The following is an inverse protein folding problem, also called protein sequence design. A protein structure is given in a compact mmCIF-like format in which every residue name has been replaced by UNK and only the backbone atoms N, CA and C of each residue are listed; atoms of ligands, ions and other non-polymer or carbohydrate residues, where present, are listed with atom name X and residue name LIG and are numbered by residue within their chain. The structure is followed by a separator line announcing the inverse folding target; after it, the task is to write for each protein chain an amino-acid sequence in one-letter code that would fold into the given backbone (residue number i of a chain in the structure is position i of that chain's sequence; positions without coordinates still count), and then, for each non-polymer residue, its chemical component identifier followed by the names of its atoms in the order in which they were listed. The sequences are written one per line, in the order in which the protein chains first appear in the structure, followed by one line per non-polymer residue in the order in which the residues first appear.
data_IF_123802225867
#
_entry.id   IF_123802225867
#
_cell.length_a   1.000
_cell.length_b   1.000
_cell.length_c   1.000
_cell.angle_alpha   90.00
_cell.angle_beta   90.00
_cell.angle_gamma   90.00
#
_symmetry.space_group_name_H-M   'P 1'
#
loop_
_entity.id
_entity.type
_entity.pdbx_description
1 polymer ?
#
# COMPACT_ATOMS: atom_id res chain seq x y z
N UNK A 1 41.12 -3.55 7.21
CA UNK A 1 39.67 -4.28 6.93
C UNK A 1 39.18 -3.32 6.54
N UNK A 2 38.62 -3.01 5.08
CA UNK A 2 37.61 -2.10 4.95
C UNK A 2 36.43 -2.61 4.45
N UNK A 3 35.73 -4.04 4.44
CA UNK A 3 34.65 -4.04 3.71
C UNK A 3 33.75 -3.74 4.45
N UNK A 4 33.57 -3.43 5.74
CA UNK A 4 32.05 -3.35 6.25
C UNK A 4 31.37 -2.03 6.29
N UNK A 5 31.91 -1.06 5.97
CA UNK A 5 31.13 -0.18 5.65
C UNK A 5 30.16 0.05 4.45
N UNK A 6 30.71 -0.03 3.61
CA UNK A 6 30.11 -0.63 2.23
C UNK A 6 28.94 -1.22 2.28
N UNK A 7 29.05 -2.55 2.68
CA UNK A 7 27.61 -3.17 2.90
C UNK A 7 26.50 -2.47 3.83
N UNK A 8 26.73 -2.03 5.02
CA UNK A 8 26.03 -0.96 5.51
C UNK A 8 25.42 0.13 5.00
N UNK A 9 25.94 0.51 4.66
CA UNK A 9 25.19 1.97 3.34
C UNK A 9 24.60 1.27 2.48
N UNK A 10 24.99 0.49 1.74
CA UNK A 10 24.25 -0.64 0.77
C UNK A 10 22.48 -0.75 1.16
N UNK A 11 23.22 -1.80 2.38
CA UNK A 11 21.82 -1.92 3.16
C UNK A 11 20.46 -0.81 4.10
N UNK A 12 21.25 0.40 3.91
CA UNK A 12 20.81 1.56 4.60
C UNK A 12 19.56 2.02 3.01
N UNK A 13 20.35 2.34 1.82
CA UNK A 13 20.17 2.50 1.16
C UNK A 13 18.91 1.74 0.36
N UNK A 14 18.80 0.44 0.44
CA UNK A 14 17.85 -0.60 -0.08
C UNK A 14 16.42 -0.64 0.67
N UNK A 15 16.99 -0.40 2.07
CA UNK A 15 15.72 -0.09 3.10
C UNK A 15 15.03 1.31 2.69
N UNK A 16 16.11 2.25 2.52
CA UNK A 16 15.26 3.35 2.03
C UNK A 16 14.08 3.38 0.75
N UNK A 17 14.91 2.54 -0.28
CA UNK A 17 13.85 2.65 -1.40
C UNK A 17 13.16 1.61 -1.28
N UNK A 18 12.89 0.27 -0.54
CA UNK A 18 11.88 -0.72 -0.40
C UNK A 18 10.67 0.21 0.59
N UNK A 19 10.94 0.81 1.58
CA UNK A 19 10.21 1.69 2.19
C UNK A 19 9.36 2.70 1.41
N UNK A 20 10.04 3.46 0.55
CA UNK A 20 9.28 4.60 -0.35
C UNK A 20 8.40 3.77 -1.20
N UNK A 21 8.84 2.77 -1.87
CA UNK A 21 8.08 2.18 -2.31
C UNK A 21 7.18 1.01 -2.09
N UNK A 22 7.33 0.78 -0.75
CA UNK A 22 5.97 0.31 0.22
C UNK A 22 5.04 1.62 0.45
N UNK A 23 5.29 3.01 0.57
CA UNK A 23 4.47 4.17 1.08
C UNK A 23 4.00 4.30 -0.63
N UNK A 24 4.71 4.00 -1.87
CA UNK A 24 3.54 4.50 -3.25
C UNK A 24 2.70 3.79 -3.08
N UNK A 25 2.95 2.41 -2.79
CA UNK A 25 2.01 1.00 -2.92
C UNK A 25 0.91 0.94 -2.28
N UNK A 26 0.84 1.98 -0.80
CA UNK A 26 0.20 2.19 0.15
C UNK A 26 -0.80 3.03 -0.54
N UNK A 27 -0.67 3.81 -1.29
CA UNK A 27 -1.38 5.23 -1.70
C UNK A 27 -2.01 4.65 -3.13
N UNK A 28 -1.25 3.83 -3.60
CA UNK A 28 -1.93 3.58 -4.81
C UNK A 28 -3.15 2.08 -4.82
N UNK A 29 -3.34 1.48 -3.53
CA UNK A 29 -3.98 0.26 -3.46
C UNK A 29 -5.07 0.90 -2.42
N UNK A 30 -4.96 2.23 -1.84
CA UNK A 30 -6.02 3.32 -1.23
C UNK A 30 -6.73 3.80 -2.80
N UNK A 31 -5.52 4.42 -3.73
CA UNK A 31 -6.96 4.74 -4.57
C UNK A 31 -7.28 4.16 -5.75
N UNK A 32 -7.44 3.00 -5.71
CA UNK A 32 -7.65 1.64 -6.63
C UNK A 32 -9.04 1.11 -5.39
N UNK A 33 -8.94 1.22 -4.39
CA UNK A 33 -10.26 0.99 -3.18
C UNK A 33 -11.27 2.06 -3.40
N UNK A 34 -10.92 3.47 -3.47
CA UNK A 34 -11.31 4.68 -3.90
C UNK A 34 -12.03 4.95 -5.26
N UNK A 35 -11.65 4.47 -6.29
CA UNK A 35 -11.79 4.37 -7.44
C UNK A 35 -13.01 3.42 -7.67
N UNK A 36 -13.02 2.16 -6.73
CA UNK A 36 -14.15 1.12 -7.17
C UNK A 36 -15.04 1.20 -6.02
N UNK A 37 -14.95 2.29 -5.33
CA UNK A 37 -16.19 2.54 -4.66
C UNK A 37 -17.11 4.07 -5.50
N UNK A 38 -16.40 4.73 -6.12
CA UNK A 38 -16.65 6.02 -6.61
C UNK A 38 -16.85 6.37 -8.27
N UNK A 39 -16.55 5.22 -9.05
CA UNK A 39 -16.50 5.32 -10.32
C UNK A 39 -17.78 4.46 -10.84
N UNK A 40 -18.61 5.64 -11.52
CA UNK A 40 -19.85 5.13 -11.69
C UNK A 40 -19.85 4.57 -13.01
N UNK A 41 -18.63 4.20 -14.10
CA UNK A 41 -18.18 3.20 -15.04
C UNK A 41 -18.41 2.12 -14.71
N UNK A 42 -17.47 1.83 -13.34
CA UNK A 42 -17.43 0.17 -13.28
C UNK A 42 -19.21 0.01 -12.18
N UNK A 43 -19.98 0.66 -11.97
CA UNK A 43 -20.86 0.00 -11.27
C UNK A 43 -22.03 0.15 -12.31
N UNK A 44 -21.42 0.57 -13.47
CA UNK A 44 -22.65 0.28 -14.89
C UNK A 44 -22.25 -0.49 -15.13
N UNK A 45 -21.00 -1.14 -15.50
CA UNK A 45 -20.44 -1.94 -16.16
C UNK A 45 -20.20 -3.18 -15.73
N UNK A 46 -19.54 -3.75 -14.20
CA UNK A 46 -19.61 -4.92 -13.47
C UNK A 46 -20.92 -5.38 -13.02
N UNK A 47 -21.30 -6.72 -12.71
CA UNK A 47 -22.06 -6.71 -12.11
C UNK A 47 -21.58 -6.98 -10.17
N UNK A 48 -23.00 -6.66 -9.50
CA UNK A 48 -22.78 -6.53 -8.15
C UNK A 48 -21.86 -7.66 -7.41
N UNK A 49 -21.60 -8.78 -7.98
CA UNK A 49 -20.83 -9.63 -7.24
C UNK A 49 -19.04 -9.23 -7.52
N UNK A 50 -18.56 -8.92 -8.83
CA UNK A 50 -17.38 -8.41 -9.58
C UNK A 50 -16.96 -7.51 -8.73
N UNK A 51 -18.15 -6.19 -8.59
CA UNK A 51 -17.58 -5.04 -8.11
C UNK A 51 -16.99 -5.49 -6.66
N UNK A 52 -17.74 -6.29 -5.78
CA UNK A 52 -17.79 -6.61 -4.14
C UNK A 52 -16.32 -7.36 -3.78
N UNK A 53 -16.24 -8.61 -5.09
CA UNK A 53 -14.81 -9.43 -4.90
C UNK A 53 -13.95 -7.86 -5.29
N UNK A 54 -14.43 -6.98 -5.95
CA UNK A 54 -12.82 -6.08 -6.14
C UNK A 54 -12.74 -5.09 -5.19
N UNK A 55 -13.66 -4.42 -4.66
CA UNK A 55 -13.44 -4.13 -3.20
C UNK A 55 -12.71 -5.12 -2.33
N UNK A 56 -13.42 -5.80 -1.99
CA UNK A 56 -12.58 -6.91 -1.03
C UNK A 56 -10.98 -6.90 -1.52
N UNK A 57 -10.61 -7.29 -2.67
CA UNK A 57 -9.72 -7.44 -2.84
C UNK A 57 -8.50 -6.52 -2.64
N UNK A 58 -8.90 -5.15 -3.49
CA UNK A 58 -7.80 -3.84 -3.10
C UNK A 58 -8.20 -3.58 -1.31
N UNK A 59 -8.83 -3.77 -0.79
CA UNK A 59 -9.27 -3.49 0.67
C UNK A 59 -8.26 -4.39 1.46
N UNK A 60 -8.28 -5.85 0.71
CA UNK A 60 -7.02 -6.78 1.40
C UNK A 60 -5.65 -6.15 1.34
N UNK A 61 -5.33 -5.70 -0.20
CA UNK A 61 -4.31 -5.24 -0.77
C UNK A 61 -3.74 -3.67 0.62
N UNK A 62 -4.45 -3.10 0.43
CA UNK A 62 -4.25 -2.00 1.27
C UNK A 62 -4.06 -2.47 3.04
N UNK A 63 -5.05 -3.37 3.66
CA UNK A 63 -4.44 -3.37 4.64
C UNK A 63 -3.47 -4.42 5.07
N UNK A 64 -3.20 -5.17 3.96
CA UNK A 64 -1.07 -6.11 3.91
C UNK A 64 -0.36 -5.09 4.31
N UNK A 65 -0.14 -3.57 2.80
CA UNK A 65 0.71 -3.29 3.04
C UNK A 65 0.93 -2.27 4.07
N UNK A 66 -0.38 -1.74 5.06
CA UNK A 66 -0.30 -1.12 5.72
C UNK A 66 0.34 -1.81 6.96
N UNK A 67 -0.34 -2.52 7.43
CA UNK A 67 0.54 -3.63 8.46
C UNK A 67 1.87 -4.21 8.11
N UNK A 68 2.25 -4.07 6.98
CA UNK A 68 3.79 -4.12 6.59
C UNK A 68 4.94 -2.83 6.73
N UNK A 69 4.08 -1.54 6.29
CA UNK A 69 4.77 -0.53 7.25
C UNK A 69 4.40 -0.16 8.26
N UNK A 70 3.82 -0.45 9.07
CA UNK A 70 3.84 -0.80 10.52
C UNK A 70 4.77 -1.35 11.42
N UNK A 71 5.12 -2.93 10.62
CA UNK A 71 6.15 -4.08 10.94
C UNK A 71 7.29 -3.04 11.40
N UNK A 72 7.33 -2.74 9.88
CA UNK A 72 8.78 -2.36 9.38
C UNK A 72 9.36 -0.74 10.27
N UNK A 73 8.40 -0.04 10.95
CA UNK A 73 8.12 0.68 11.46
C UNK A 73 8.89 2.57 10.26
N UNK A 74 8.01 2.32 9.23
CA UNK A 74 8.32 3.62 8.06
C UNK A 74 7.57 4.60 9.01
N UNK A 75 8.33 5.68 9.26
CA UNK A 75 8.38 7.03 9.15
C UNK A 75 7.55 7.37 8.34
N UNK A 76 6.90 7.83 7.79
CA UNK A 76 5.92 8.39 7.17
C UNK A 76 4.57 9.06 7.92
N UNK A 77 3.71 10.02 7.78
CA UNK A 77 2.94 9.79 8.02
C UNK A 77 1.72 9.39 6.91
N UNK A 78 1.67 7.89 7.66
CA UNK A 78 0.35 7.70 6.72
C UNK A 78 -0.82 7.78 7.26
N UNK A 79 -1.24 8.97 6.75
CA UNK A 79 -3.22 8.98 7.24
C UNK A 79 -3.92 8.17 6.94
N UNK A 80 -4.66 7.57 8.66
CA UNK A 80 -5.34 6.68 8.72
C UNK A 80 -6.44 6.22 8.54
N UNK A 81 -6.97 7.47 7.86
CA UNK A 81 -8.19 7.83 7.35
C UNK A 81 -9.04 6.83 6.58
N UNK A 82 -9.07 6.03 6.18
CA UNK A 82 -9.63 5.05 5.73
C UNK A 82 -10.28 3.59 6.41
N UNK A 83 -9.96 3.27 8.13
CA UNK A 83 -10.62 2.17 8.87
C UNK A 83 -11.70 2.67 9.31
N UNK A 84 -12.62 2.45 8.42
CA UNK A 84 -14.33 2.94 8.81
C UNK A 84 -14.53 1.26 9.63
N UNK A 85 -14.90 1.39 10.91
CA UNK A 85 -14.81 0.30 12.02
C UNK A 85 -16.39 -0.21 11.94
#
# INVERSE_FOLDING_TARGET
MFGFGRKKRNQETLKKQYDRKLLADIELAKDEFNNIRHNDDLLATMSTEELLASEQIARAKFEFLFREAKHRKVKAKIQESVIVR
#
